data_IF_767407511491
#
_entry.id   IF_767407511491
#
_cell.length_a   1.000
_cell.length_b   1.000
_cell.length_c   1.000
_cell.angle_alpha   90.00
_cell.angle_beta   90.00
_cell.angle_gamma   90.00
#
_symmetry.space_group_name_H-M   'P 1'
#
loop_
_entity.id
_entity.type
_entity.pdbx_description
1 polymer ?
#
# COMPACT_ATOMS: atom_id res chain seq x y z
N UNK A 1 7.25 43.62 -23.30
CA UNK A 1 5.96 43.39 -22.25
C UNK A 1 5.49 41.84 -22.73
N UNK A 2 5.09 41.60 -23.58
CA UNK A 2 3.93 40.70 -24.25
C UNK A 2 4.39 39.35 -24.03
N UNK A 3 5.59 39.37 -24.35
CA UNK A 3 6.50 37.79 -24.29
C UNK A 3 6.18 37.31 -22.33
N UNK A 4 6.62 38.84 -21.66
CA UNK A 4 6.38 38.44 -20.35
C UNK A 4 5.23 38.17 -19.60
N UNK A 5 3.97 38.85 -20.18
CA UNK A 5 2.67 38.08 -19.86
C UNK A 5 2.36 36.71 -19.99
N UNK A 6 3.25 36.54 -21.68
CA UNK A 6 2.89 34.81 -22.02
C UNK A 6 3.38 33.88 -20.94
N UNK A 7 4.64 34.22 -20.46
CA UNK A 7 5.56 33.81 -19.16
C UNK A 7 5.08 33.33 -18.43
N UNK A 8 4.03 34.04 -17.47
CA UNK A 8 3.62 34.18 -16.42
C UNK A 8 2.23 33.57 -16.61
N UNK A 9 1.55 33.73 -17.87
CA UNK A 9 0.11 32.27 -18.34
C UNK A 9 0.94 30.98 -18.23
N UNK A 10 1.70 31.08 -18.99
CA UNK A 10 2.54 29.79 -18.95
C UNK A 10 2.74 29.11 -17.99
N UNK A 11 3.28 29.94 -16.66
CA UNK A 11 3.45 29.19 -15.53
C UNK A 11 2.48 29.18 -14.75
N UNK A 12 1.21 29.53 -14.74
CA UNK A 12 0.30 29.53 -14.08
C UNK A 12 -0.52 28.14 -14.65
N UNK A 13 -0.48 28.01 -16.06
CA UNK A 13 -1.18 26.91 -16.62
C UNK A 13 -0.49 25.44 -15.85
N UNK A 14 0.85 25.41 -16.06
CA UNK A 14 1.55 24.73 -16.35
C UNK A 14 1.68 24.06 -14.53
N UNK A 15 1.47 24.60 -13.57
CA UNK A 15 1.25 24.50 -12.29
C UNK A 15 2.51 25.39 -11.47
N UNK A 16 2.60 26.43 -11.95
CA UNK A 16 3.58 27.20 -11.31
C UNK A 16 4.94 26.90 -11.84
N UNK A 17 5.32 25.84 -12.30
CA UNK A 17 6.94 25.38 -12.92
C UNK A 17 7.34 25.25 -14.39
N UNK A 18 8.19 26.07 -15.04
CA UNK A 18 8.23 26.27 -16.45
C UNK A 18 9.72 25.31 -16.52
N UNK A 19 9.94 24.14 -17.09
CA UNK A 19 11.48 23.89 -17.54
C UNK A 19 11.85 24.05 -18.95
N UNK A 20 12.96 24.61 -19.52
CA UNK A 20 13.35 24.52 -20.50
C UNK A 20 14.60 23.85 -20.61
N UNK A 21 14.40 23.04 -21.49
CA UNK A 21 15.68 21.95 -21.58
C UNK A 21 16.88 22.51 -22.31
N UNK A 22 18.53 22.43 -21.68
CA UNK A 22 19.19 22.98 -22.46
C UNK A 22 18.92 24.06 -23.80
N UNK A 23 18.79 25.33 -23.46
CA UNK A 23 18.28 26.60 -23.83
C UNK A 23 19.76 27.22 -24.72
N UNK A 24 19.72 27.22 -25.96
CA UNK A 24 20.79 27.54 -26.53
C UNK A 24 21.06 29.54 -26.11
N UNK A 25 22.47 29.78 -26.55
CA UNK A 25 22.74 30.78 -25.68
C UNK A 25 21.91 32.33 -26.13
N UNK A 26 21.31 31.88 -26.88
CA UNK A 26 19.89 33.30 -27.91
C UNK A 26 18.92 33.23 -27.14
N UNK A 27 18.14 31.66 -26.53
CA UNK A 27 16.98 31.36 -26.18
C UNK A 27 17.04 31.86 -24.52
N UNK A 28 18.25 31.35 -24.68
CA UNK A 28 18.85 31.54 -22.54
C UNK A 28 18.78 32.91 -22.34
N UNK A 29 19.53 34.08 -23.15
CA UNK A 29 19.66 35.68 -23.01
C UNK A 29 17.82 36.15 -23.33
N UNK A 30 16.93 35.52 -24.58
CA UNK A 30 15.72 36.23 -24.42
C UNK A 30 15.26 35.48 -23.37
N UNK A 31 15.05 34.58 -22.11
CA UNK A 31 14.18 34.05 -21.38
C UNK A 31 14.89 35.30 -19.89
N UNK A 32 16.48 35.44 -20.13
CA UNK A 32 16.97 36.52 -19.17
C UNK A 32 16.22 38.14 -19.51
N UNK A 33 15.84 38.11 -20.21
CA UNK A 33 15.29 39.66 -21.09
C UNK A 33 13.86 39.43 -20.58
N UNK A 34 13.37 38.53 -20.73
CA UNK A 34 11.84 38.24 -20.21
C UNK A 34 11.18 38.29 -18.67
N UNK A 35 12.28 37.64 -18.09
CA UNK A 35 12.39 37.06 -16.70
C UNK A 35 12.48 38.45 -15.99
N UNK A 36 13.14 39.35 -16.78
CA UNK A 36 13.60 40.80 -16.42
C UNK A 36 12.45 41.91 -16.19
N UNK A 37 12.19 41.77 -17.86
CA UNK A 37 10.70 42.54 -17.66
C UNK A 37 9.60 42.40 -17.07
N UNK A 38 9.49 40.96 -17.09
CA UNK A 38 8.42 40.20 -15.66
C UNK A 38 8.91 40.98 -14.30
N UNK A 39 10.05 41.40 -13.77
CA UNK A 39 10.32 41.97 -12.12
C UNK A 39 10.26 43.14 -12.72
N UNK A 40 11.00 44.06 -13.96
CA UNK A 40 10.69 45.62 -13.98
C UNK A 40 9.35 45.90 -13.96
N UNK A 41 8.70 45.38 -14.29
CA UNK A 41 7.31 46.17 -15.30
C UNK A 41 5.84 45.28 -13.92
N UNK A 42 6.62 44.46 -13.02
CA UNK A 42 5.23 44.14 -12.13
C UNK A 42 4.34 43.37 -12.86
N UNK A 43 4.37 42.43 -13.56
CA UNK A 43 3.55 41.87 -14.43
C UNK A 43 3.46 40.51 -13.28
N UNK A 44 4.39 40.21 -12.57
CA UNK A 44 4.10 39.19 -11.41
C UNK A 44 3.09 39.38 -10.60
N UNK A 45 1.86 38.11 -10.35
CA UNK A 45 0.85 38.52 -9.33
C UNK A 45 1.01 39.13 -8.14
N UNK A 46 0.34 39.86 -7.32
CA UNK A 46 0.80 39.91 -6.30
C UNK A 46 0.91 38.94 -5.35
N UNK A 47 1.73 39.27 -4.06
CA UNK A 47 1.83 38.04 -3.30
C UNK A 47 2.63 36.75 -4.16
N UNK A 48 3.33 36.55 -5.16
CA UNK A 48 4.21 35.81 -6.14
C UNK A 48 5.49 36.22 -6.35
N UNK A 49 6.46 36.01 -6.21
CA UNK A 49 7.74 35.91 -6.97
C UNK A 49 8.65 34.84 -7.96
N UNK A 50 8.82 35.80 -8.97
CA UNK A 50 9.80 34.81 -10.09
C UNK A 50 11.18 34.33 -9.45
N UNK A 51 11.29 32.98 -9.56
CA UNK A 51 12.44 32.38 -9.07
C UNK A 51 12.89 31.61 -10.29
N UNK A 52 14.33 31.59 -10.91
CA UNK A 52 14.99 31.15 -11.83
C UNK A 52 16.46 30.29 -11.52
N UNK A 53 16.91 29.18 -12.38
CA UNK A 53 17.67 28.59 -12.09
C UNK A 53 18.15 27.97 -13.50
N UNK A 54 19.62 27.76 -13.79
CA UNK A 54 20.34 27.26 -15.01
C UNK A 54 20.85 28.58 -15.91
N UNK A 55 20.69 29.83 -14.67
CA UNK A 55 21.34 30.95 -15.57
C UNK A 55 22.61 30.83 -16.61
N UNK A 56 23.91 30.30 -16.61
CA UNK A 56 24.80 30.52 -17.51
C UNK A 56 24.58 29.15 -17.79
N UNK A 57 24.26 27.65 -17.57
CA UNK A 57 24.63 26.25 -17.97
C UNK A 57 23.20 25.67 -17.52
N UNK A 58 23.02 24.34 -18.31
CA UNK A 58 21.82 23.34 -18.05
C UNK A 58 20.48 23.82 -18.61
N UNK A 59 19.53 23.28 -17.53
CA UNK A 59 18.29 23.34 -18.00
C UNK A 59 17.65 24.40 -17.43
N UNK A 60 17.45 25.48 -17.96
CA UNK A 60 16.88 26.95 -16.98
C UNK A 60 15.19 26.21 -16.71
N UNK A 61 15.02 26.39 -15.53
CA UNK A 61 13.95 26.15 -14.41
C UNK A 61 13.59 27.80 -14.00
N UNK A 62 12.25 28.11 -14.40
CA UNK A 62 11.64 29.30 -14.32
C UNK A 62 10.32 28.56 -13.02
N UNK A 63 10.15 29.59 -12.11
CA UNK A 63 8.96 29.07 -11.02
C UNK A 63 8.33 30.26 -10.30
N UNK A 64 7.31 30.53 -10.45
CA UNK A 64 6.08 31.14 -9.47
C UNK A 64 6.42 30.71 -8.20
N UNK A 65 6.74 31.65 -7.33
CA UNK A 65 6.68 31.07 -5.82
C UNK A 65 6.05 31.76 -4.98
N UNK A 66 4.87 31.42 -3.91
CA UNK A 66 3.93 32.32 -3.54
C UNK A 66 4.36 33.04 -2.14
N UNK A 67 4.55 33.92 -1.90
CA UNK A 67 4.94 34.35 -0.38
C UNK A 67 4.12 33.94 0.98
N UNK A 68 3.24 33.78 0.98
CA UNK A 68 2.11 33.00 2.03
C UNK A 68 2.41 31.41 2.06
N UNK A 69 3.42 31.01 1.43
CA UNK A 69 3.72 29.57 1.79
C UNK A 69 5.22 29.12 0.94
N UNK A 70 6.57 30.26 1.64
CA UNK A 70 7.37 29.88 0.93
C UNK A 70 7.60 28.22 1.34
N UNK A 71 8.14 27.55 -0.22
CA UNK A 71 8.72 26.31 -0.20
C UNK A 71 9.77 26.58 -0.47
N UNK A 72 10.64 26.86 0.26
CA UNK A 72 12.21 26.84 0.11
C UNK A 72 12.86 25.41 0.58
N UNK A 73 11.79 24.34 0.59
CA UNK A 73 12.39 23.38 0.74
C UNK A 73 12.40 23.03 -0.52
N UNK A 74 11.52 22.85 -1.02
CA UNK A 74 11.27 22.21 -3.02
C UNK A 74 12.26 23.05 -3.55
N UNK A 75 12.42 24.62 -3.86
CA UNK A 75 12.94 25.49 -4.38
C UNK A 75 14.25 24.99 -4.24
N UNK A 76 14.80 24.71 -3.02
CA UNK A 76 16.20 24.22 -3.22
C UNK A 76 16.44 23.04 -3.17
N UNK A 77 15.71 21.70 -3.55
CA UNK A 77 15.54 20.41 -4.02
C UNK A 77 15.98 20.79 -5.62
N UNK A 78 15.19 21.67 -5.93
CA UNK A 78 14.96 21.63 -7.54
C UNK A 78 16.42 22.26 -8.12
N UNK A 79 16.67 23.62 -7.39
CA UNK A 79 17.90 24.30 -7.77
C UNK A 79 19.42 23.70 -7.67
N UNK A 80 19.02 22.60 -6.58
CA UNK A 80 19.93 21.81 -6.38
C UNK A 80 20.40 20.64 -7.43
N UNK A 81 19.07 20.44 -7.59
CA UNK A 81 19.15 19.27 -8.83
C UNK A 81 19.43 19.87 -10.49
N UNK A 82 19.11 20.53 -10.59
CA UNK A 82 18.95 21.66 -11.90
C UNK A 82 20.85 22.36 -12.22
N UNK A 83 21.53 22.67 -10.68
CA UNK A 83 22.78 22.72 -10.67
C UNK A 83 23.99 21.47 -10.91
N UNK A 84 23.43 20.28 -10.53
CA UNK A 84 23.83 19.09 -10.70
C UNK A 84 23.84 17.75 -11.80
N UNK A 85 22.33 18.50 -12.53
CA UNK A 85 22.18 17.86 -13.83
C UNK A 85 22.61 18.37 -14.96
N UNK A 86 23.13 17.99 -15.96
CA UNK A 86 22.73 19.19 -17.08
C UNK A 86 22.43 18.18 -18.13
N UNK A 87 22.07 18.58 -19.79
CA UNK A 87 22.08 18.05 -21.06
C UNK A 87 22.78 18.76 -22.50
N UNK A 88 23.77 19.89 -21.69
CA UNK A 88 24.42 20.24 -22.22
C UNK A 88 25.58 19.31 -22.52
N UNK A 89 26.25 18.89 -23.61
CA UNK A 89 27.31 17.79 -24.05
C UNK A 89 28.63 18.62 -23.73
N UNK A 90 29.19 19.76 -24.01
CA UNK A 90 30.19 19.85 -23.23
C UNK A 90 30.65 19.90 -22.50
N UNK A 91 29.34 20.24 -21.39
CA UNK A 91 30.08 19.95 -20.27
C UNK A 91 29.55 18.51 -19.30
N UNK A 92 28.26 17.92 -20.06
CA UNK A 92 28.84 16.34 -20.14
C UNK A 92 30.10 15.48 -20.03
N UNK A 93 30.75 16.08 -21.18
CA UNK A 93 32.19 15.36 -21.15
C UNK A 93 32.96 16.09 -20.31
N UNK A 94 33.10 17.21 -19.86
CA UNK A 94 34.03 18.01 -19.54
C UNK A 94 33.90 17.48 -17.94
N UNK A 95 32.47 17.01 -17.48
CA UNK A 95 32.41 16.33 -16.10
C UNK A 95 32.93 14.90 -16.08
N UNK A 96 32.79 14.39 -16.92
CA UNK A 96 33.39 13.02 -17.25
C UNK A 96 34.71 13.02 -17.37
N UNK A 97 35.36 13.82 -18.19
CA UNK A 97 36.83 14.00 -17.95
C UNK A 97 37.55 14.01 -16.95
N UNK A 98 36.73 15.00 -15.74
CA UNK A 98 37.57 15.81 -14.65
C UNK A 98 37.16 14.41 -13.97
N UNK A 99 36.42 13.39 -13.61
CA UNK A 99 35.96 12.37 -12.77
C UNK A 99 35.55 10.87 -13.47
N UNK A 100 36.53 10.17 -13.97
CA UNK A 100 36.45 9.03 -15.50
C UNK A 100 35.84 8.41 -14.68
N UNK A 101 35.71 7.85 -12.90
CA UNK A 101 35.45 6.67 -12.20
C UNK A 101 33.92 6.48 -12.40
N UNK A 102 33.53 7.57 -12.64
CA UNK A 102 31.81 6.98 -13.29
C UNK A 102 31.87 5.96 -14.66
N UNK A 103 32.81 6.10 -15.04
CA UNK A 103 32.86 4.85 -16.22
C UNK A 103 34.02 3.83 -15.78
N UNK A 104 33.14 2.46 -15.39
CA UNK A 104 34.11 1.55 -15.42
C UNK A 104 35.32 1.00 -16.29
N UNK A 105 36.21 1.65 -16.79
CA UNK A 105 37.09 1.05 -17.59
C UNK A 105 38.10 1.59 -17.04
N UNK A 106 38.89 1.12 -18.07
CA UNK A 106 40.54 0.49 -17.65
C UNK A 106 40.87 2.37 -18.25
N UNK A 107 42.34 2.60 -17.67
CA UNK A 107 43.19 4.11 -18.31
C UNK A 107 42.87 4.62 -19.31
N UNK A 108 43.58 3.01 -20.25
CA UNK A 108 43.74 2.85 -21.62
C UNK A 108 42.26 3.25 -22.01
N UNK A 109 41.55 2.61 -21.67
CA UNK A 109 40.14 2.78 -22.29
C UNK A 109 39.28 4.25 -22.12
N UNK A 110 39.88 4.74 -21.04
CA UNK A 110 38.98 6.51 -20.96
C UNK A 110 38.84 7.00 -22.33
N UNK A 111 39.98 7.11 -23.02
CA UNK A 111 39.69 8.23 -24.12
C UNK A 111 38.96 7.80 -25.17
N UNK A 112 38.48 6.13 -25.75
CA UNK A 112 38.04 5.45 -26.69
C UNK A 112 35.98 5.71 -25.82
N UNK A 113 36.38 5.24 -24.48
CA UNK A 113 34.86 5.65 -23.71
C UNK A 113 34.22 7.05 -23.79
N UNK A 114 35.10 8.25 -23.52
CA UNK A 114 34.64 9.08 -24.06
C UNK A 114 34.02 9.53 -25.28
N UNK A 115 34.74 8.97 -26.54
CA UNK A 115 34.59 9.64 -27.69
C UNK A 115 33.37 8.30 -28.33
N UNK A 116 33.01 7.37 -27.45
CA UNK A 116 31.99 6.77 -27.28
C UNK A 116 30.78 7.63 -27.33
N UNK A 117 30.75 7.90 -26.18
CA UNK A 117 29.88 9.01 -25.27
C UNK A 117 29.88 9.98 -26.19
N UNK A 118 30.57 10.86 -26.71
CA UNK A 118 30.19 11.79 -27.95
C UNK A 118 29.52 11.55 -28.77
N UNK A 119 29.71 10.85 -29.69
CA UNK A 119 29.14 9.95 -30.89
C UNK A 119 27.70 9.10 -30.28
N UNK A 120 27.69 8.86 -29.06
CA UNK A 120 26.07 8.90 -28.57
C UNK A 120 25.31 9.98 -28.70
N UNK A 121 25.83 10.92 -28.31
CA UNK A 121 25.33 12.70 -27.80
C UNK A 121 25.10 13.08 -29.29
N UNK A 122 25.84 12.77 -30.72
CA UNK A 122 26.04 13.49 -31.64
C UNK A 122 24.94 12.50 -32.32
N UNK A 123 24.30 11.36 -32.37
CA UNK A 123 23.31 10.23 -32.68
C UNK A 123 21.96 10.44 -32.14
N UNK A 124 22.00 10.87 -30.72
CA UNK A 124 20.72 11.03 -30.02
C UNK A 124 20.28 12.33 -30.37
N UNK A 125 20.99 13.34 -30.46
CA UNK A 125 20.68 14.91 -31.15
C UNK A 125 20.15 14.51 -32.64
N UNK A 126 20.72 14.01 -33.17
CA UNK A 126 20.35 13.56 -35.30
C UNK A 126 18.88 13.12 -34.66
N UNK A 127 18.37 12.75 -33.99
CA UNK A 127 17.26 11.91 -33.75
C UNK A 127 16.34 12.71 -33.18
N UNK A 128 16.86 13.95 -32.14
CA UNK A 128 15.96 15.09 -31.63
C UNK A 128 16.45 14.73 -30.12
N UNK A 129 16.87 13.21 -29.71
CA UNK A 129 16.99 13.34 -28.32
C UNK A 129 18.57 13.61 -27.89
N UNK A 130 18.64 13.63 -26.46
CA UNK A 130 19.40 14.21 -25.61
C UNK A 130 19.97 13.43 -24.72
N UNK A 131 21.62 13.67 -24.43
CA UNK A 131 22.45 12.79 -23.58
C UNK A 131 22.50 14.20 -22.36
N UNK A 132 22.53 13.84 -21.40
CA UNK A 132 23.17 14.16 -20.13
C UNK A 132 23.52 13.54 -19.03
N UNK A 133 24.38 14.17 -17.97
CA UNK A 133 24.85 14.08 -16.57
C UNK A 133 24.61 14.21 -15.86
N UNK A 134 24.31 13.28 -14.74
CA UNK A 134 24.16 13.31 -13.36
C UNK A 134 25.10 13.46 -12.53
N UNK A 135 25.70 14.60 -12.28
CA UNK A 135 27.02 14.86 -11.00
C UNK A 135 26.61 15.20 -9.07
N UNK A 136 24.85 14.50 -8.54
CA UNK A 136 24.85 14.22 -7.90
C UNK A 136 25.40 13.13 -7.33
N UNK A 137 25.50 12.09 -7.97
CA UNK A 137 25.98 10.84 -7.34
C UNK A 137 27.30 10.80 -7.31
N UNK A 138 28.02 10.17 -6.13
CA UNK A 138 29.37 9.77 -6.19
C UNK A 138 30.18 9.71 -7.70
N UNK A 139 30.10 9.25 -8.78
CA UNK A 139 30.48 9.43 -9.44
C UNK A 139 29.60 10.10 -10.84
N UNK A 140 30.19 10.73 -11.71
CA UNK A 140 28.88 11.33 -12.87
C UNK A 140 28.21 10.28 -13.54
N UNK A 141 27.04 10.19 -13.37
CA UNK A 141 25.88 9.23 -13.95
C UNK A 141 25.23 9.99 -15.19
N UNK A 142 25.74 9.02 -16.44
CA UNK A 142 24.78 9.20 -17.90
C UNK A 142 23.60 9.09 -17.90
N UNK A 143 22.83 9.93 -18.64
CA UNK A 143 21.18 9.53 -19.08
C UNK A 143 21.21 9.73 -20.51
N UNK A 144 20.08 9.16 -21.12
CA UNK A 144 19.75 9.29 -22.39
C UNK A 144 18.45 9.58 -22.21
N UNK A 145 17.56 10.95 -22.77
CA UNK A 145 16.59 11.58 -22.48
C UNK A 145 15.84 11.56 -23.87
N UNK A 146 15.13 10.39 -24.23
CA UNK A 146 14.14 10.64 -24.86
C UNK A 146 12.76 10.95 -24.52
N UNK A 147 12.25 11.89 -25.22
CA UNK A 147 11.26 13.37 -24.95
C UNK A 147 11.23 13.35 -23.73
N UNK A 148 10.33 12.86 -22.61
CA UNK A 148 9.99 12.88 -21.04
C UNK A 148 11.03 12.30 -20.49
N UNK A 149 11.57 10.89 -21.02
CA UNK A 149 12.09 9.61 -20.31
C UNK A 149 13.63 9.88 -20.55
N UNK A 150 14.00 9.45 -19.10
CA UNK A 150 15.46 9.78 -18.58
C UNK A 150 15.59 8.16 -18.74
N UNK A 151 16.86 7.67 -18.84
CA UNK A 151 17.18 5.98 -19.23
C UNK A 151 19.10 6.32 -18.71
N UNK A 152 19.38 5.53 -17.56
CA UNK A 152 20.57 5.68 -17.50
C UNK A 152 21.29 5.00 -18.34
N UNK A 153 22.36 5.43 -18.43
CA UNK A 153 23.13 5.11 -19.90
C UNK A 153 24.77 4.35 -18.59
N UNK A 154 25.01 3.11 -18.68
CA UNK A 154 26.45 3.18 -18.14
C UNK A 154 27.22 2.13 -19.19
N UNK A 155 28.50 2.48 -19.00
CA UNK A 155 29.92 2.26 -19.73
C UNK A 155 30.83 1.45 -19.08
N UNK A 156 31.20 0.23 -19.46
CA UNK A 156 32.03 -0.40 -18.73
C UNK A 156 32.45 -1.18 -19.21
N UNK A 157 34.11 -1.38 -19.25
CA UNK A 157 34.72 -2.20 -19.98
C UNK A 157 34.79 -3.73 -19.71
N UNK A 158 35.17 -5.02 -20.80
CA UNK A 158 34.73 -6.37 -20.24
C UNK A 158 36.11 -6.42 -19.70
N UNK A 159 36.25 -7.34 -18.95
CA UNK A 159 37.29 -8.57 -18.69
C UNK A 159 38.10 -9.66 -19.39
N UNK A 160 39.03 -10.42 -19.49
CA UNK A 160 39.11 -11.17 -20.05
C UNK A 160 39.79 -12.40 -18.57
N UNK A 161 39.19 -13.59 -18.70
CA UNK A 161 39.73 -14.30 -17.52
C UNK A 161 40.96 -15.26 -17.96
N UNK A 162 42.24 -15.02 -17.89
CA UNK A 162 43.18 -15.21 -18.09
C UNK A 162 43.43 -16.30 -16.67
N UNK A 163 44.56 -17.49 -17.18
CA UNK A 163 44.91 -18.46 -16.17
C UNK A 163 46.54 -17.67 -14.98
N UNK A 164 45.70 -17.82 -13.83
CA UNK A 164 46.56 -16.93 -12.66
C UNK A 164 48.46 -17.17 -12.90
N UNK A 165 48.70 -16.13 -12.91
CA UNK A 165 50.38 -16.42 -12.73
C UNK A 165 51.09 -15.96 -11.34
N UNK A 166 50.99 -17.16 -10.76
CA UNK A 166 51.88 -17.25 -9.30
C UNK A 166 53.19 -15.40 -9.54
N UNK A 167 52.75 -15.08 -8.55
CA UNK A 167 53.60 -14.04 -8.46
C UNK A 167 54.86 -14.23 -7.15
N UNK A 168 55.73 -13.99 -7.00
CA UNK A 168 56.88 -13.83 -6.19
C UNK A 168 56.57 -13.76 -5.19
N UNK A 169 55.75 -12.87 -4.67
CA UNK A 169 55.39 -12.83 -3.30
C UNK A 169 53.65 -13.33 -2.81
N UNK A 170 53.59 -14.09 -3.44
CA UNK A 170 52.00 -14.85 -3.69
C UNK A 170 52.84 -16.30 -3.60
N UNK A 171 53.81 -16.91 -3.54
CA UNK A 171 54.74 -17.97 -3.48
C UNK A 171 55.48 -17.91 -2.11
N UNK A 172 55.80 -16.72 -1.72
CA UNK A 172 56.50 -16.56 -0.69
C UNK A 172 55.44 -16.66 0.62
N UNK A 173 54.07 -16.29 0.39
CA UNK A 173 52.62 -16.38 1.13
C UNK A 173 52.31 -17.19 1.35
N UNK A 174 52.10 -18.47 0.32
CA UNK A 174 51.76 -19.36 0.28
C UNK A 174 52.93 -20.40 1.24
N UNK A 175 54.27 -20.32 1.29
CA UNK A 175 55.33 -21.18 2.01
C UNK A 175 54.80 -20.29 3.35
N UNK A 176 54.29 -19.44 4.11
CA UNK A 176 54.28 -18.63 5.43
C UNK A 176 52.39 -19.22 5.57
N UNK A 177 51.96 -19.46 5.02
CA UNK A 177 50.33 -20.04 5.11
C UNK A 177 50.13 -20.95 4.09
N UNK A 178 50.05 -22.60 4.07
CA UNK A 178 49.66 -23.26 3.28
C UNK A 178 48.38 -23.22 2.92
N UNK A 179 47.19 -23.22 3.62
CA UNK A 179 45.61 -22.52 3.42
C UNK A 179 45.65 -21.81 3.06
N UNK A 180 46.42 -20.95 2.45
CA UNK A 180 45.88 -19.81 1.42
C UNK A 180 45.59 -20.13 -0.18
N UNK A 181 44.29 -19.78 -0.64
CA UNK A 181 43.73 -20.44 -1.95
C UNK A 181 43.96 -19.37 -2.96
N UNK A 182 44.78 -19.45 -3.67
CA UNK A 182 44.73 -18.36 -4.82
C UNK A 182 43.79 -18.28 -5.66
N UNK A 183 43.62 -17.23 -6.45
CA UNK A 183 42.70 -17.35 -7.50
C UNK A 183 43.29 -18.28 -9.05
N UNK A 184 42.08 -19.23 -9.34
CA UNK A 184 42.49 -19.80 -10.80
C UNK A 184 42.66 -18.92 -11.55
N UNK A 185 42.36 -17.54 -11.75
CA UNK A 185 42.56 -17.33 -13.15
C UNK A 185 42.73 -15.19 -12.41
N UNK A 186 43.38 -14.62 -12.97
CA UNK A 186 43.14 -13.26 -13.27
C UNK A 186 42.23 -12.45 -13.94
N UNK A 187 41.80 -11.56 -13.78
CA UNK A 187 40.90 -10.22 -14.49
C UNK A 187 42.08 -9.35 -15.54
N UNK A 188 42.09 -9.41 -17.04
CA UNK A 188 42.78 -8.62 -17.38
C UNK A 188 41.68 -8.04 -18.50
N UNK A 189 42.00 -6.27 -18.68
CA UNK A 189 41.19 -5.70 -19.59
C UNK A 189 41.34 -5.89 -20.61
N UNK A 190 40.07 -5.94 -21.38
CA UNK A 190 39.86 -6.74 -22.82
C UNK A 190 40.20 -5.99 -24.00
N UNK A 191 40.29 -4.41 -23.46
CA UNK A 191 39.52 -3.31 -24.64
C UNK A 191 38.18 -3.26 -25.03
N UNK A 192 37.33 -4.03 -24.54
CA UNK A 192 36.32 -3.99 -25.12
C UNK A 192 35.42 -3.78 -24.33
N UNK A 193 34.32 -2.84 -24.92
CA UNK A 193 33.76 -1.71 -24.32
C UNK A 193 32.35 -2.44 -24.03
N UNK A 194 31.43 -2.04 -23.21
CA UNK A 194 30.06 -2.42 -23.07
C UNK A 194 29.45 -1.81 -22.45
N UNK A 195 27.98 -1.53 -23.07
CA UNK A 195 26.87 -0.50 -22.85
C UNK A 195 26.05 -0.96 -22.56
N UNK A 196 25.43 -0.20 -21.57
CA UNK A 196 23.79 -0.50 -21.03
C UNK A 196 22.95 0.31 -20.51
N UNK A 197 21.51 0.27 -21.12
CA UNK A 197 20.58 1.50 -20.84
C UNK A 197 19.71 1.04 -20.10
N UNK A 198 19.29 1.43 -18.86
CA UNK A 198 18.63 1.06 -18.26
C UNK A 198 17.17 0.77 -18.88
N UNK A 199 15.74 -0.11 -18.20
CA UNK A 199 14.42 0.09 -18.61
C UNK A 199 13.72 0.34 -17.65
N UNK A 200 12.49 0.40 -17.68
CA UNK A 200 11.45 0.28 -16.70
C UNK A 200 11.40 -1.18 -16.07
N UNK A 201 11.46 -0.93 -14.82
CA UNK A 201 11.61 -1.59 -13.82
C UNK A 201 12.90 -2.04 -12.91
N UNK A 202 12.85 -3.14 -11.49
CA UNK A 202 13.89 -3.46 -11.41
C UNK A 202 15.02 -4.58 -12.04
N UNK A 203 16.09 -4.09 -11.92
CA UNK A 203 17.55 -4.37 -12.69
C UNK A 203 17.20 -4.79 -14.11
N UNK A 204 15.71 -4.05 -14.96
CA UNK A 204 15.85 -4.45 -16.57
C UNK A 204 17.32 -3.12 -17.09
N UNK A 205 17.57 -4.06 -17.80
CA UNK A 205 18.42 -3.05 -18.83
C UNK A 205 18.72 -3.57 -20.19
N UNK A 206 19.17 -2.95 -21.71
CA UNK A 206 19.70 -3.39 -22.97
C UNK A 206 20.70 -3.54 -22.73
N UNK A 207 21.31 -4.28 -23.08
CA UNK A 207 22.94 -4.47 -23.22
C UNK A 207 23.45 -4.58 -24.88
N UNK A 208 24.98 -4.29 -25.16
CA UNK A 208 25.54 -3.86 -25.80
C UNK A 208 26.95 -4.32 -25.93
N UNK A 209 27.39 -5.05 -26.71
CA UNK A 209 28.85 -5.08 -26.30
C UNK A 209 29.61 -4.74 -27.98
N UNK A 210 31.28 -4.75 -27.68
CA UNK A 210 32.21 -4.60 -28.83
C UNK A 210 32.52 -6.12 -28.96
N UNK A 211 32.24 -6.68 -30.53
CA UNK A 211 32.08 -7.82 -31.10
C UNK A 211 33.69 -7.94 -31.40
N UNK A 212 34.25 -8.46 -32.10
CA UNK A 212 35.79 -8.93 -32.99
C UNK A 212 35.18 -8.58 -34.33
N UNK A 213 34.56 -8.41 -35.12
CA UNK A 213 34.02 -7.67 -36.05
C UNK A 213 33.53 -6.16 -35.98
N UNK A 214 32.68 -5.69 -35.24
CA UNK A 214 31.94 -4.50 -34.75
C UNK A 214 32.32 -3.85 -33.68
N UNK A 215 32.25 -2.65 -33.58
CA UNK A 215 32.62 -1.79 -32.33
C UNK A 215 31.25 -1.22 -32.16
N UNK A 216 31.03 -0.61 -30.64
CA UNK A 216 29.80 0.15 -30.19
C UNK A 216 29.97 1.07 -31.29
N UNK A 217 30.40 2.10 -31.51
CA UNK A 217 30.68 3.05 -32.32
C UNK A 217 29.55 2.86 -33.80
N UNK A 218 29.95 2.30 -33.92
CA UNK A 218 29.08 1.25 -35.55
C UNK A 218 27.70 1.18 -35.29
N UNK A 219 27.75 0.71 -33.78
CA UNK A 219 25.99 0.30 -33.69
C UNK A 219 25.61 1.28 -32.80
N UNK A 220 25.87 2.23 -33.00
CA UNK A 220 25.20 3.57 -32.08
C UNK A 220 23.75 3.62 -32.82
N UNK A 221 23.62 4.01 -33.84
CA UNK A 221 22.10 4.25 -34.98
C UNK A 221 21.27 2.84 -34.28
N UNK A 222 21.52 2.00 -34.22
CA UNK A 222 20.91 0.70 -33.47
C UNK A 222 20.37 0.25 -32.39
N UNK A 223 21.38 1.06 -31.14
CA UNK A 223 21.02 1.24 -30.07
C UNK A 223 20.21 2.21 -30.04
N UNK A 224 20.16 3.64 -30.31
CA UNK A 224 19.15 4.28 -29.77
C UNK A 224 17.92 3.84 -30.24
N UNK A 225 17.70 3.08 -31.69
CA UNK A 225 16.42 2.71 -32.47
C UNK A 225 15.79 1.69 -31.31
N UNK A 226 16.85 0.40 -30.32
CA UNK A 226 16.44 0.02 -29.66
C UNK A 226 15.72 0.22 -28.54
N UNK A 227 16.67 1.60 -28.14
CA UNK A 227 15.79 2.44 -26.82
C UNK A 227 14.84 3.03 -26.88
N UNK A 228 14.47 3.05 -28.29
CA UNK A 228 13.61 4.35 -28.31
C UNK A 228 11.79 3.27 -28.23
N UNK A 229 12.19 2.02 -29.14
CA UNK A 229 11.24 0.86 -28.81
C UNK A 229 11.28 0.27 -27.29
N UNK A 230 12.28 0.38 -27.06
CA UNK A 230 12.34 0.03 -25.75
C UNK A 230 11.53 0.98 -24.43
N UNK A 231 11.21 2.03 -24.85
CA UNK A 231 10.56 3.25 -24.04
C UNK A 231 9.57 2.74 -24.41
N UNK A 232 9.02 2.64 -25.42
CA UNK A 232 7.11 2.88 -26.24
C UNK A 232 6.96 1.39 -25.09
N UNK A 233 7.57 0.38 -25.78
CA UNK A 233 7.23 -0.93 -25.22
C UNK A 233 6.71 -0.97 -23.40
N UNK A 234 7.91 -0.34 -22.40
CA UNK A 234 7.06 0.19 -21.18
C UNK A 234 6.51 0.86 -21.12
N UNK A 235 6.11 1.86 -21.51
CA UNK A 235 4.87 2.46 -21.57
C UNK A 235 3.87 2.00 -21.93
N UNK A 236 4.03 0.74 -22.77
CA UNK A 236 2.47 0.21 -23.38
C UNK A 236 2.49 -1.10 -22.14
N UNK A 237 3.63 -1.43 -21.44
CA UNK A 237 3.53 -2.21 -20.66
C UNK A 237 2.61 -1.70 -19.01
N UNK A 238 3.23 -0.35 -19.34
CA UNK A 238 2.35 -0.03 -17.79
C UNK A 238 1.15 0.38 -18.11
N UNK A 239 0.61 0.84 -19.02
CA UNK A 239 -0.75 1.07 -19.54
C UNK A 239 -1.50 -0.43 -19.44
N UNK A 240 -1.21 -1.59 -19.76
CA UNK A 240 -1.65 -2.97 -19.54
C UNK A 240 -1.78 -3.35 -17.80
N UNK A 241 -0.32 -3.09 -17.16
CA UNK A 241 -0.58 -3.07 -16.18
C UNK A 241 -1.51 -1.98 -15.41
N UNK A 242 -1.81 -0.79 -15.56
CA UNK A 242 -3.09 -0.10 -14.88
C UNK A 242 -4.65 -0.86 -15.74
N UNK A 243 -4.57 -0.77 -16.44
CA UNK A 243 -6.09 -1.79 -17.14
C UNK A 243 -6.39 -2.62 -16.41
N UNK A 244 -5.72 -3.63 -16.44
CA UNK A 244 -5.99 -5.01 -15.51
C UNK A 244 -5.95 -4.41 -13.67
N UNK A 245 -4.98 -3.64 -13.25
CA UNK A 245 -5.63 -3.90 -11.91
C UNK A 245 -6.68 -2.75 -11.79
N UNK A 246 -7.42 -1.56 -12.77
CA UNK A 246 -8.64 -1.17 -12.14
C UNK A 246 -9.74 -2.72 -13.06
N UNK A 247 -9.35 -3.55 -13.98
CA UNK A 247 -10.48 -4.25 -13.70
C UNK A 247 -10.86 -5.42 -12.68
N UNK A 248 -9.48 -5.82 -12.22
CA UNK A 248 -9.36 -6.36 -10.94
C UNK A 248 -10.05 -5.51 -9.73
N UNK A 249 -9.59 -4.49 -9.77
CA UNK A 249 -10.70 -3.94 -8.54
C UNK A 249 -11.85 -3.80 -8.86
N UNK A 250 -12.34 -3.33 -9.83
CA UNK A 250 -13.43 -3.08 -10.14
C UNK A 250 -14.16 -5.09 -9.83
N UNK A 251 -13.80 -5.87 -10.34
CA UNK A 251 -14.23 -7.08 -9.70
C UNK A 251 -14.65 -7.50 -8.64
N UNK A 252 -13.05 -7.32 -7.90
CA UNK A 252 -13.44 -7.22 -6.25
C UNK A 252 -14.42 -6.39 -5.79
N UNK A 253 -14.84 -4.93 -6.07
CA UNK A 253 -16.01 -4.65 -5.99
C UNK A 253 -17.37 -5.27 -5.78
N UNK A 254 -17.12 -5.92 -7.22
CA UNK A 254 -18.43 -6.59 -7.68
C UNK A 254 -18.61 -7.83 -6.43
N UNK A 255 -17.60 -8.56 -6.37
CA UNK A 255 -17.48 -9.52 -5.68
C UNK A 255 -18.44 -9.20 -3.91
N UNK A 256 -17.51 -8.06 -3.27
CA UNK A 256 -17.77 -7.46 -2.45
C UNK A 256 -19.23 -7.00 -2.35
N UNK A 257 -19.58 -6.15 -3.16
CA UNK A 257 -21.54 -5.56 -2.91
C UNK A 257 -22.16 -7.20 -3.25
N UNK A 258 -21.97 -8.10 -3.82
CA UNK A 258 -22.38 -9.21 -4.23
C UNK A 258 -22.72 -10.11 -2.72
N UNK A 259 -21.51 -10.26 -2.16
CA UNK A 259 -21.57 -10.65 -0.47
C UNK A 259 -22.11 -9.75 0.25
N UNK A 260 -22.00 -8.93 0.50
CA UNK A 260 -22.96 -7.93 1.36
C UNK A 260 -24.32 -8.53 1.02
N UNK A 261 -24.78 -7.97 -0.01
CA UNK A 261 -25.78 -8.17 -0.76
C UNK A 261 -26.75 -9.52 -0.08
N UNK A 262 -25.84 -11.22 -0.08
CA UNK A 262 -26.34 -12.14 0.46
C UNK A 262 -26.69 -12.46 1.97
N UNK A 263 -25.08 -11.66 2.26
CA UNK A 263 -25.15 -11.36 3.87
C UNK A 263 -26.35 -10.65 4.23
N UNK A 264 -26.60 -9.69 4.12
CA UNK A 264 -27.95 -8.60 4.33
C UNK A 264 -29.18 -9.53 4.39
N UNK A 265 -29.48 -10.21 3.01
CA UNK A 265 -30.51 -10.63 2.74
C UNK A 265 -30.29 -12.02 3.71
N UNK A 266 -29.30 -12.75 4.50
CA UNK A 266 -30.01 -13.80 5.41
C UNK A 266 -29.64 -12.89 6.39
N UNK A 267 -28.90 -11.78 6.82
CA UNK A 267 -29.74 -11.37 8.23
C UNK A 267 -31.35 -10.91 8.29
N UNK A 268 -31.54 -10.43 7.20
CA UNK A 268 -33.29 -9.77 6.89
C UNK A 268 -34.29 -11.37 7.16
N UNK A 269 -34.01 -12.55 6.28
CA UNK A 269 -34.32 -13.70 6.85
C UNK A 269 -34.46 -14.10 7.67
N UNK A 270 -33.31 -14.49 8.32
CA UNK A 270 -33.05 -14.75 10.10
C UNK A 270 -33.76 -13.51 11.35
N UNK A 271 -34.11 -12.68 10.90
CA UNK A 271 -34.83 -11.51 12.00
C UNK A 271 -36.05 -12.65 12.58
N UNK A 272 -36.73 -12.70 11.76
CA UNK A 272 -38.23 -13.04 12.25
C UNK A 272 -37.83 -14.26 13.24
N UNK A 273 -37.22 -15.18 12.76
CA UNK A 273 -36.89 -16.49 13.17
C UNK A 273 -36.28 -16.11 14.75
N UNK A 274 -35.04 -15.19 14.73
CA UNK A 274 -34.95 -14.77 16.26
C UNK A 274 -35.73 -14.32 16.81
N UNK A 275 -36.40 -13.27 16.24
CA UNK A 275 -37.60 -12.40 17.05
C UNK A 275 -38.62 -13.78 17.78
N UNK A 276 -38.89 -14.62 17.29
CA UNK A 276 -40.07 -15.79 17.80
C UNK A 276 -39.61 -16.72 18.45
N UNK A 277 -37.97 -16.65 18.63
CA UNK A 277 -36.80 -17.85 19.35
C UNK A 277 -36.89 -17.16 20.65
N UNK A 278 -36.79 -15.76 21.09
CA UNK A 278 -36.48 -15.00 21.70
C UNK A 278 -38.14 -14.77 22.67
N UNK A 279 -38.81 -14.70 22.09
CA UNK A 279 -40.17 -14.92 22.60
C UNK A 279 -40.80 -15.54 23.14
N UNK A 280 -40.35 -16.54 22.47
CA UNK A 280 -40.48 -18.51 22.96
C UNK A 280 -40.10 -18.34 24.47
N UNK A 281 -38.68 -17.91 24.61
CA UNK A 281 -37.79 -18.20 25.60
C UNK A 281 -38.40 -17.39 26.58
N UNK A 282 -38.51 -16.08 26.11
CA UNK A 282 -38.98 -15.08 27.59
C UNK A 282 -40.76 -15.57 28.04
N UNK A 283 -41.62 -16.39 26.95
CA UNK A 283 -42.43 -16.86 27.89
C UNK A 283 -42.52 -17.90 28.53
N UNK A 284 -41.41 -18.80 27.91
CA UNK A 284 -41.48 -20.05 28.90
C UNK A 284 -40.75 -19.57 30.25
N UNK A 285 -39.84 -18.53 30.38
CA UNK A 285 -39.19 -18.51 31.43
C UNK A 285 -40.15 -17.98 32.44
N UNK A 286 -41.22 -16.95 31.90
CA UNK A 286 -42.34 -16.63 32.90
C UNK A 286 -43.52 -17.81 32.79
N UNK A 287 -43.25 -18.86 32.42
CA UNK A 287 -44.50 -19.68 32.76
C UNK A 287 -44.10 -20.89 33.43
N UNK A 288 -42.43 -20.94 33.09
CA UNK A 288 -42.02 -22.11 34.33
C UNK A 288 -41.84 -21.16 36.05
N UNK A 289 -41.20 -19.79 35.83
CA UNK A 289 -41.65 -19.25 37.33
C UNK A 289 -43.28 -18.38 37.62
N UNK A 290 -44.01 -18.55 37.04
CA UNK A 290 -45.41 -18.63 37.75
C UNK A 290 -45.69 -20.46 38.21
N UNK A 291 -45.08 -21.60 37.39
CA UNK A 291 -45.46 -22.85 37.95
C UNK A 291 -44.73 -23.03 39.31
N UNK A 292 -43.39 -22.45 38.92
CA UNK A 292 -42.63 -22.27 40.27
C UNK A 292 -43.49 -21.73 41.73
N UNK A 293 -43.71 -20.79 41.50
CA UNK A 293 -44.62 -19.85 42.46
C UNK A 293 -45.89 -20.73 43.09
N UNK A 294 -46.26 -21.15 41.87
CA UNK A 294 -47.43 -22.03 42.10
C UNK A 294 -47.01 -23.04 43.05
N UNK A 295 -45.82 -24.15 43.04
CA UNK A 295 -45.97 -25.33 43.49
C UNK A 295 -45.21 -24.78 44.85
N UNK A 296 -44.59 -23.79 45.24
CA UNK A 296 -44.14 -23.42 46.50
C UNK A 296 -45.27 -23.18 47.40
N UNK A 297 -46.29 -22.49 47.14
CA UNK A 297 -47.08 -21.99 47.34
C UNK A 297 -48.66 -23.42 47.85
N UNK A 298 -48.33 -24.01 47.18
CA UNK A 298 -49.30 -25.62 47.26
C UNK A 298 -48.37 -26.75 48.43
N UNK A 299 -46.66 -26.32 48.34
CA UNK A 299 -45.88 -26.73 49.52
C UNK A 299 -46.40 -26.15 51.00
N UNK A 300 -46.31 -24.69 50.70
CA UNK A 300 -46.23 -24.17 51.96
C UNK A 300 -47.74 -24.60 52.36
N UNK A 301 -48.86 -24.31 51.93
CA UNK A 301 -50.64 -24.93 52.31
C UNK A 301 -50.58 -26.28 52.90
N UNK A 302 -49.80 -26.99 52.12
CA UNK A 302 -49.97 -28.69 52.65
C UNK A 302 -49.01 -28.50 53.61
N UNK A 303 -47.79 -27.67 54.06
CA UNK A 303 -46.88 -27.39 55.05
C UNK A 303 -47.66 -26.69 56.48
N UNK A 304 -48.75 -26.36 56.06
CA UNK A 304 -49.79 -25.47 57.41
C UNK A 304 -50.61 -26.56 57.32
N UNK A 305 -51.37 -27.32 56.59
CA UNK A 305 -52.22 -28.76 57.11
C UNK A 305 -51.72 -29.56 57.80
N UNK A 306 -50.33 -30.12 57.63
CA UNK A 306 -49.75 -30.91 58.23
C UNK A 306 -49.99 -30.59 59.84
N UNK A 307 -50.69 -31.88 60.49
CA UNK A 307 -50.69 -32.54 62.04
C UNK A 307 -49.01 -32.01 62.70
N UNK A 308 -49.35 -30.87 63.42
CA UNK A 308 -48.19 -30.84 64.15
C UNK A 308 -47.98 -31.95 65.31
N UNK A 309 -46.71 -33.00 65.33
CA UNK A 309 -46.45 -33.79 66.62
C UNK A 309 -46.65 -33.04 67.59
N UNK A 310 -46.27 -33.94 69.09
CA UNK A 310 -45.58 -33.45 69.95
C UNK A 310 -44.22 -32.73 70.27
N UNK A 311 -43.74 -31.58 70.20
CA UNK A 311 -42.51 -31.18 69.71
C UNK A 311 -42.22 -30.36 68.91
N UNK A 312 -43.21 -30.55 68.05
CA UNK A 312 -43.22 -29.44 66.70
C UNK A 312 -42.80 -27.76 67.14
N UNK A 313 -41.71 -26.80 66.89
CA UNK A 313 -41.48 -26.02 66.77
C UNK A 313 -42.33 -25.05 65.69
N UNK A 314 -43.52 -25.10 66.22
CA UNK A 314 -44.73 -24.07 65.39
C UNK A 314 -44.35 -22.83 64.89
N UNK A 315 -43.28 -22.62 65.55
CA UNK A 315 -42.70 -20.55 65.60
C UNK A 315 -42.14 -20.85 63.85
N UNK A 316 -40.99 -21.67 64.37
CA UNK A 316 -40.08 -21.66 63.04
C UNK A 316 -40.51 -22.44 61.82
N UNK A 317 -42.01 -22.99 62.02
CA UNK A 317 -42.36 -23.82 60.65
C UNK A 317 -43.40 -22.72 60.17
N UNK A 318 -43.87 -21.86 60.69
CA UNK A 318 -44.31 -20.31 59.95
C UNK A 318 -43.56 -19.27 59.92
N UNK A 319 -42.49 -19.45 60.38
CA UNK A 319 -41.40 -18.71 59.61
C UNK A 319 -40.76 -19.23 58.25
N UNK A 320 -40.99 -20.24 58.31
CA UNK A 320 -40.18 -21.03 56.81
C UNK A 320 -41.57 -20.95 55.98
N UNK A 321 -43.13 -20.82 56.38
CA UNK A 321 -43.94 -20.92 55.27
C UNK A 321 -44.79 -19.41 54.71
N UNK A 322 -44.24 -17.77 55.86
CA UNK A 322 -44.01 -16.95 55.71
C UNK A 322 -42.93 -16.39 54.87
N UNK A 323 -41.43 -17.27 54.93
CA UNK A 323 -40.36 -17.14 54.08
C UNK A 323 -40.83 -17.35 52.49
N UNK A 324 -41.51 -18.73 52.43
CA UNK A 324 -41.55 -19.29 51.23
C UNK A 324 -42.76 -18.70 50.50
N UNK A 325 -43.65 -18.30 51.13
CA UNK A 325 -44.69 -17.33 50.47
C UNK A 325 -44.07 -16.08 49.70
N UNK A 326 -43.31 -15.10 50.31
CA UNK A 326 -42.92 -14.22 50.03
C UNK A 326 -41.50 -14.62 49.04
N UNK A 327 -40.74 -15.65 48.63
CA UNK A 327 -40.47 -16.31 47.59
C UNK A 327 -40.95 -16.65 46.44
N UNK A 328 -42.05 -17.18 47.00
CA UNK A 328 -43.27 -17.66 45.42
C UNK A 328 -43.50 -15.84 45.22
N UNK A 329 -44.02 -14.93 45.57
CA UNK A 329 -44.29 -13.73 45.24
C UNK A 329 -43.42 -13.09 44.39
N UNK A 330 -41.90 -13.02 45.26
CA UNK A 330 -40.94 -12.69 44.39
C UNK A 330 -40.79 -13.36 43.09
N UNK A 331 -40.90 -14.39 42.82
CA UNK A 331 -40.93 -15.27 41.57
C UNK A 331 -41.81 -14.99 40.66
N UNK A 332 -43.29 -15.06 40.86
CA UNK A 332 -44.45 -15.07 40.35
C UNK A 332 -44.44 -13.57 39.06
N UNK A 333 -44.46 -14.19 37.69
CA UNK A 333 -44.59 -12.77 36.57
C UNK A 333 -45.60 -12.24 36.64
N UNK A 334 -46.44 -12.61 37.29
CA UNK A 334 -47.92 -11.39 37.75
C UNK A 334 -47.80 -10.79 38.85
N UNK A 335 -46.92 -11.01 39.82
CA UNK A 335 -46.60 -10.11 41.10
C UNK A 335 -45.93 -9.31 41.40
N UNK A 336 -44.08 -9.69 40.19
CA UNK A 336 -42.75 -9.21 40.99
C UNK A 336 -42.53 -8.20 39.74
N UNK A 337 -41.30 -7.56 40.42
CA UNK A 337 -40.73 -6.78 39.88
C UNK A 337 -39.61 -6.84 37.99
N UNK A 338 -40.31 -8.18 37.55
CA UNK A 338 -39.73 -8.92 36.55
C UNK A 338 -40.96 -9.34 35.96
N UNK A 339 -42.21 -8.58 35.61
CA UNK A 339 -43.19 -9.36 35.31
C UNK A 339 -42.65 -9.41 33.60
N UNK A 340 -43.87 -10.56 32.96
CA UNK A 340 -43.91 -10.63 31.59
C UNK A 340 -44.56 -9.47 30.69
N UNK A 341 -45.38 -8.57 31.02
CA UNK A 341 -45.37 -7.27 30.82
C UNK A 341 -44.56 -6.04 30.80
N UNK A 342 -43.38 -6.51 31.41
CA UNK A 342 -42.11 -5.21 31.18
C UNK A 342 -40.95 -5.49 29.97
N UNK A 343 -41.30 -7.09 29.47
CA UNK A 343 -40.79 -7.46 28.36
C UNK A 343 -41.64 -7.27 27.22
N UNK A 344 -40.87 -6.81 26.40
CA UNK A 344 -41.48 -6.24 25.22
C UNK A 344 -41.43 -7.10 24.74
N UNK A 345 -42.82 -7.44 23.91
CA UNK A 345 -43.06 -8.18 22.72
C UNK A 345 -42.54 -8.05 21.42
N UNK A 346 -42.28 -7.25 20.94
CA UNK A 346 -41.23 -6.61 19.85
C UNK A 346 -39.87 -6.72 20.10
N UNK A 347 -39.51 -7.83 20.76
CA UNK A 347 -37.89 -7.94 20.92
C UNK A 347 -37.19 -7.49 19.77
N UNK A 348 -36.25 -6.48 20.00
CA UNK A 348 -35.33 -6.51 18.90
C UNK A 348 -34.12 -7.11 19.13
N UNK A 349 -33.46 -8.43 18.10
CA UNK A 349 -32.48 -9.36 18.03
C UNK A 349 -31.30 -8.64 17.97
N UNK A 350 -30.80 -8.82 19.14
CA UNK A 350 -29.34 -8.57 18.98
C UNK A 350 -28.31 -9.13 17.63
N UNK A 351 -27.08 -8.62 16.88
CA UNK A 351 -26.03 -9.79 16.29
C UNK A 351 -26.30 -11.19 16.46
N UNK A 352 -25.81 -11.14 17.59
CA UNK A 352 -25.69 -12.65 18.12
C UNK A 352 -26.68 -13.45 18.18
N UNK A 353 -28.08 -12.76 18.33
CA UNK A 353 -29.21 -13.66 18.49
C UNK A 353 -29.82 -14.04 17.25
N UNK A 354 -29.19 -13.56 16.05
CA UNK A 354 -29.24 -13.85 14.74
C UNK A 354 -28.35 -15.22 14.47
N UNK A 355 -27.35 -15.55 14.96
CA UNK A 355 -26.42 -16.46 15.16
C UNK A 355 -26.88 -18.11 14.77
N UNK A 356 -28.21 -18.62 15.22
CA UNK A 356 -28.98 -19.32 15.23
C UNK A 356 -30.01 -19.14 13.89
N UNK A 357 -29.80 -18.63 13.09
CA UNK A 357 -30.07 -18.41 11.27
C UNK A 357 -29.81 -18.05 10.25
N UNK A 358 -28.59 -17.44 10.16
CA UNK A 358 -27.54 -16.79 9.03
C UNK A 358 -26.46 -18.07 8.88
N UNK A 359 -26.72 -19.09 9.03
CA UNK A 359 -26.15 -20.13 8.43
C UNK A 359 -24.50 -20.01 8.78
N UNK A 360 -22.84 -19.99 8.07
CA UNK A 360 -21.89 -19.87 8.03
C UNK A 360 -21.71 -18.11 8.37
N UNK A 361 -23.06 -17.49 8.03
CA UNK A 361 -22.22 -15.76 8.28
C UNK A 361 -22.10 -15.06 9.51
N UNK A 362 -20.86 -14.26 9.32
CA UNK A 362 -20.81 -13.69 10.72
C UNK A 362 -22.27 -12.59 11.08
N UNK A 363 -22.55 -12.65 11.80
CA UNK A 363 -23.68 -11.77 12.44
C UNK A 363 -23.50 -10.40 12.53
N UNK A 364 -22.14 -9.99 12.51
CA UNK A 364 -21.48 -8.29 12.65
C UNK A 364 -20.85 -7.87 11.20
N UNK A 365 -20.35 -8.72 10.65
CA UNK A 365 -19.64 -8.30 9.33
C UNK A 365 -20.04 -9.51 8.16
N UNK A 366 -19.95 -8.91 6.74
CA UNK A 366 -20.28 -9.64 5.82
C UNK A 366 -19.03 -10.41 5.16
N UNK A 367 -18.43 -11.23 6.33
CA UNK A 367 -17.93 -12.82 5.59
C UNK A 367 -18.28 -14.01 6.47
N UNK A 368 -17.96 -15.14 6.04
CA UNK A 368 -18.56 -16.01 6.50
C UNK A 368 -17.39 -16.73 7.43
N UNK A 369 -18.22 -17.01 9.04
CA UNK A 369 -17.21 -17.20 10.22
C UNK A 369 -17.00 -18.72 10.61
N UNK A 370 -15.62 -19.23 9.93
CA UNK A 370 -15.04 -20.75 10.67
C UNK A 370 -16.46 -20.80 12.29
N UNK A 371 -16.90 -21.81 12.37
CA UNK A 371 -17.47 -22.43 13.67
C UNK A 371 -16.55 -23.81 13.75
N UNK A 372 -16.34 -24.34 14.76
CA UNK A 372 -15.70 -25.36 15.75
C UNK A 372 -17.19 -26.16 15.92
N UNK A 373 -17.32 -27.25 15.66
CA UNK A 373 -18.35 -28.32 15.73
C UNK A 373 -19.01 -28.18 17.03
N UNK A 374 -18.41 -27.95 18.14
CA UNK A 374 -19.01 -27.39 19.37
C UNK A 374 -19.79 -26.38 19.18
N UNK A 375 -19.38 -25.95 18.70
CA UNK A 375 -20.23 -24.06 18.75
C UNK A 375 -21.00 -24.27 17.89
N UNK A 376 -20.96 -24.80 16.65
CA UNK A 376 -22.17 -25.56 16.06
C UNK A 376 -23.51 -26.15 16.54
N UNK A 377 -23.15 -27.19 17.45
CA UNK A 377 -23.71 -28.17 18.57
C UNK A 377 -24.01 -27.42 19.62
N UNK A 378 -23.67 -26.20 20.10
CA UNK A 378 -24.53 -25.24 20.99
C UNK A 378 -25.90 -24.58 20.70
N UNK A 379 -25.12 -24.04 19.31
CA UNK A 379 -26.24 -23.02 18.17
C UNK A 379 -27.64 -23.97 18.08
N UNK A 380 -27.54 -25.57 17.20
CA UNK A 380 -28.27 -26.25 16.87
C UNK A 380 -29.39 -26.77 18.30
N UNK A 381 -28.05 -27.07 19.61
CA UNK A 381 -29.29 -27.07 20.74
C UNK A 381 -30.36 -26.19 21.26
N UNK A 382 -29.85 -24.60 21.11
CA UNK A 382 -30.43 -23.36 21.41
C UNK A 382 -31.31 -23.33 20.89
N UNK A 383 -31.78 -24.19 19.16
CA UNK A 383 -33.15 -23.92 18.51
C UNK A 383 -33.67 -24.80 19.24
N UNK A 384 -33.47 -25.97 18.89
CA UNK A 384 -34.16 -27.16 18.87
C UNK A 384 -34.85 -27.75 20.90
N UNK A 385 -33.99 -26.91 21.86
CA UNK A 385 -34.94 -26.58 23.17
C UNK A 385 -35.54 -26.20 23.53
N UNK A 386 -35.83 -25.00 22.46
CA UNK A 386 -37.16 -23.99 22.20
C UNK A 386 -38.13 -24.92 21.24
N UNK A 387 -37.99 -25.08 20.52
CA UNK A 387 -38.89 -26.00 19.52
C UNK A 387 -39.05 -26.93 19.83
N UNK A 388 -38.50 -27.61 21.13
CA UNK A 388 -39.46 -29.05 21.51
C UNK A 388 -40.47 -28.78 22.59
N UNK A 389 -40.26 -27.66 23.32
CA UNK A 389 -41.34 -27.02 24.28
C UNK A 389 -42.91 -26.53 24.35
N UNK A 390 -43.73 -27.71 24.45
CA UNK A 390 -45.33 -27.36 24.59
C UNK A 390 -45.63 -27.38 25.57
N UNK A 391 -47.00 -26.75 25.35
CA UNK A 391 -47.81 -26.56 26.95
C UNK A 391 -48.11 -28.02 26.96
N UNK A 392 -47.37 -28.63 28.25
CA UNK A 392 -48.06 -29.76 28.94
C UNK A 392 -46.78 -30.67 29.48
N UNK A 393 -45.13 -29.87 28.82
CA UNK A 393 -43.97 -30.49 29.42
C UNK A 393 -43.46 -29.95 30.94
N UNK A 394 -43.67 -30.57 31.40
CA UNK A 394 -43.36 -30.26 33.01
C UNK A 394 -42.48 -30.90 33.33
N UNK A 395 -40.66 -30.82 32.67
CA UNK A 395 -39.95 -30.82 33.33
C UNK A 395 -39.76 -31.24 34.85
N UNK A 396 -39.21 -32.08 35.80
CA UNK A 396 -38.94 -31.89 37.32
C UNK A 396 -38.65 -30.30 37.57
N UNK A 397 -39.10 -29.73 38.83
CA UNK A 397 -39.28 -28.26 38.69
C UNK A 397 -37.10 -28.40 39.44
N UNK A 398 -36.93 -27.23 38.58
CA UNK A 398 -36.04 -26.88 38.67
C UNK A 398 -35.32 -25.71 40.03
N UNK A 399 -36.19 -25.42 40.33
CA UNK A 399 -35.95 -24.40 41.83
C UNK A 399 -35.04 -24.74 43.10
N UNK A 400 -34.65 -26.16 42.27
CA UNK A 400 -33.53 -26.62 43.86
C UNK A 400 -32.26 -27.09 42.98
N UNK A 401 -31.66 -26.40 41.92
CA UNK A 401 -30.65 -26.54 41.03
C UNK A 401 -30.91 -24.64 40.38
N UNK A 402 -30.02 -23.92 41.56
CA UNK A 402 -28.38 -23.01 41.47
C UNK A 402 -28.13 -23.11 42.57
#
# INVERSE_FOLDING_TARGET
MESARQLIERLQREGGTVTIESPDPEERALYRRVIHAAKQHQVVPAGFHLRHTGRAAGDLVIRLSSDEKPDDTDWNRIRLNTRRVTTDPDLVFAALEKDPAGLEVTQASIPRALDLGRALAAEARRRGHRVGVNTKTKHPSVYLQIDKTRRRVKLYEEYDEVPHVSTAQEARDLRRKPWMVLPKTDKVPSGRLRLEIARDGWDKHDTWTDDKRTTLEKRLPRIIRDAEAGIAADQEAQLARQRAHDEYVAEQERQRKEERRRWRAALDEARPQAVDLLRKKAFRGAYDSWAAATEIRAFCDALEQATAEDGTDLENRNRWIAWGRAAADRLDPTRGDKSLPEVDFDIEPKPDDLRPFIGDWSPHEPHREYRSERTQQAVDAARLQVDGWHHGMRGRPTWWRK
#
